data_IF_601856929470
#
_entry.id   IF_601856929470
#
_cell.length_a   1.000
_cell.length_b   1.000
_cell.length_c   1.000
_cell.angle_alpha   90.00
_cell.angle_beta   90.00
_cell.angle_gamma   90.00
#
_symmetry.space_group_name_H-M   'P 1'
#
loop_
_entity.id
_entity.type
_entity.pdbx_description
1 polymer ?
#
# COMPACT_ATOMS: atom_id res chain seq x y z
N UNK A 1 8.62 1.57 -3.38
CA UNK A 1 8.90 1.99 -4.52
C UNK A 1 9.39 3.11 -4.75
N UNK A 2 9.85 3.97 -6.15
CA UNK A 2 10.74 4.80 -6.00
C UNK A 2 10.03 6.12 -6.10
N UNK A 3 8.74 5.78 -6.48
CA UNK A 3 7.83 7.15 -6.99
C UNK A 3 6.88 7.31 -5.78
N UNK A 4 6.71 6.18 -5.15
CA UNK A 4 5.27 5.87 -4.15
C UNK A 4 5.67 4.92 -3.27
N UNK A 5 4.90 4.88 -2.18
CA UNK A 5 4.59 3.56 -1.39
C UNK A 5 3.24 3.47 -1.32
N UNK A 6 2.73 2.59 -1.28
CA UNK A 6 1.42 1.72 -1.59
C UNK A 6 0.86 1.31 0.08
N UNK A 7 0.16 1.46 0.26
CA UNK A 7 -0.71 0.56 2.13
C UNK A 7 -1.92 0.37 1.30
N UNK A 8 -1.82 -1.16 1.86
CA UNK A 8 -3.33 -2.13 1.86
C UNK A 8 -3.47 -2.38 2.91
N UNK A 9 -4.10 -1.55 3.82
CA UNK A 9 -5.16 -2.72 4.77
C UNK A 9 -5.83 -3.47 4.31
N UNK A 10 -5.62 -4.91 5.13
CA UNK A 10 -7.07 -5.66 5.27
C UNK A 10 -7.34 -5.72 6.55
N UNK A 11 -8.59 -6.14 6.72
CA UNK A 11 -9.37 -6.97 7.64
C UNK A 11 -10.04 -8.72 7.35
N UNK A 12 -9.14 -9.24 8.00
CA UNK A 12 -8.68 -10.38 7.48
C UNK A 12 -8.47 -10.71 6.09
N UNK A 13 -9.41 -11.36 5.33
CA UNK A 13 -8.79 -11.65 4.01
C UNK A 13 -9.77 -10.25 2.91
N UNK A 14 -10.17 -9.56 3.41
CA UNK A 14 -10.96 -8.49 2.70
C UNK A 14 -9.66 -7.32 2.62
N UNK A 15 -10.05 -6.56 1.41
CA UNK A 15 -9.41 -4.83 1.26
C UNK A 15 -10.25 -4.07 2.21
N UNK A 16 -9.01 -3.40 2.96
CA UNK A 16 -10.22 -2.41 3.17
C UNK A 16 -10.02 -1.10 2.50
N UNK A 17 -8.99 -0.89 2.25
CA UNK A 17 -8.47 0.52 1.08
C UNK A 17 -7.45 -0.02 0.56
N UNK A 18 -6.82 0.61 -0.94
CA UNK A 18 -5.49 0.78 -0.93
C UNK A 18 -5.13 2.27 -1.31
N UNK A 19 -3.91 2.95 -1.14
CA UNK A 19 -3.47 3.85 -1.00
C UNK A 19 -2.68 4.02 -1.23
N UNK A 20 -1.90 5.07 -2.40
CA UNK A 20 -0.73 5.67 -3.12
C UNK A 20 -0.30 6.41 -2.26
N UNK A 21 0.76 6.60 -1.52
CA UNK A 21 0.82 7.77 -0.31
C UNK A 21 2.74 8.52 -1.61
N UNK A 22 2.95 9.72 -1.64
CA UNK A 22 3.90 10.35 -2.17
C UNK A 22 5.45 9.76 -1.31
N UNK A 23 5.50 8.49 -1.02
CA UNK A 23 6.58 8.45 0.12
C UNK A 23 7.82 7.43 -0.65
N UNK A 24 8.06 7.09 -1.99
CA UNK A 24 8.74 6.87 -2.85
C UNK A 24 10.31 7.12 -2.45
N UNK A 25 11.07 6.36 -2.49
CA UNK A 25 12.39 7.13 -1.85
C UNK A 25 13.25 8.20 -2.99
N UNK A 26 13.19 7.63 -4.43
CA UNK A 26 13.42 9.09 -5.16
C UNK A 26 12.82 10.08 -4.70
N UNK A 27 11.04 10.12 -4.82
CA UNK A 27 10.67 11.26 -4.50
C UNK A 27 11.09 12.31 -3.12
N UNK A 28 11.35 11.27 -1.79
CA UNK A 28 12.30 11.91 -0.80
C UNK A 28 13.02 12.49 -0.91
N UNK A 29 14.41 11.51 -1.86
CA UNK A 29 15.29 12.31 -1.89
C UNK A 29 15.18 13.54 -2.63
N UNK A 30 14.87 13.54 -3.81
CA UNK A 30 14.27 14.86 -4.24
C UNK A 30 13.99 15.74 -3.79
N UNK A 31 13.14 16.03 -2.54
CA UNK A 31 12.70 16.99 -1.95
C UNK A 31 14.23 17.52 -0.76
N UNK A 32 14.27 16.35 -0.13
CA UNK A 32 15.59 16.60 0.66
C UNK A 32 16.70 17.77 0.07
N UNK A 33 17.08 17.31 -2.00
CA UNK A 33 18.06 18.13 -2.14
C UNK A 33 17.64 19.24 -2.65
N UNK A 34 16.65 19.92 -2.67
CA UNK A 34 16.26 21.43 -2.66
C UNK A 34 16.72 22.14 -1.22
N UNK A 35 16.62 21.39 0.24
CA UNK A 35 16.93 22.03 1.28
C UNK A 35 18.39 22.02 1.72
N UNK A 36 19.28 22.96 1.71
CA UNK A 36 20.95 22.86 2.32
C UNK A 36 20.41 22.72 3.98
N UNK A 37 20.71 21.83 4.16
CA UNK A 37 20.48 21.31 5.35
C UNK A 37 21.80 20.19 6.22
N UNK A 38 22.04 20.15 7.69
CA UNK A 38 22.86 19.42 7.99
C UNK A 38 22.15 17.18 7.99
N UNK A 39 23.27 16.34 7.79
CA UNK A 39 22.77 14.95 7.69
C UNK A 39 21.67 14.74 8.90
N UNK A 40 21.73 15.49 10.11
CA UNK A 40 20.57 15.36 11.10
C UNK A 40 19.24 16.36 10.89
N UNK A 41 19.84 16.98 10.29
CA UNK A 41 18.42 17.71 9.84
C UNK A 41 17.43 17.55 8.77
N UNK A 42 18.27 16.66 7.88
CA UNK A 42 17.76 16.12 6.59
C UNK A 42 16.73 14.67 7.67
N UNK A 43 17.45 14.18 7.98
CA UNK A 43 16.53 13.05 8.74
C UNK A 43 15.21 13.53 9.10
N UNK A 44 15.75 14.58 10.37
CA UNK A 44 14.64 15.28 10.95
C UNK A 44 13.61 15.63 9.41
N UNK A 45 13.73 15.99 8.56
CA UNK A 45 13.04 16.63 7.60
C UNK A 45 12.23 14.98 6.76
N UNK A 46 12.62 14.01 6.71
CA UNK A 46 12.46 12.80 6.14
C UNK A 46 11.21 12.32 6.89
N UNK A 47 11.71 12.21 8.39
CA UNK A 47 10.71 12.10 9.16
C UNK A 47 9.16 12.72 9.35
N UNK A 48 9.21 13.91 9.38
CA UNK A 48 8.57 15.42 9.11
C UNK A 48 7.45 14.70 7.87
N UNK A 49 8.08 14.36 7.15
CA UNK A 49 7.23 14.01 5.54
C UNK A 49 6.98 12.98 5.47
N UNK A 50 7.16 11.88 6.15
CA UNK A 50 6.54 10.76 6.51
C UNK A 50 5.09 10.53 7.28
N UNK A 51 5.85 11.27 8.21
CA UNK A 51 4.60 11.74 9.46
C UNK A 51 3.06 12.03 9.40
N UNK A 52 3.57 13.23 8.26
CA UNK A 52 2.43 13.72 7.67
C UNK A 52 1.30 13.41 6.73
N UNK A 53 2.19 12.20 5.78
CA UNK A 53 1.32 11.61 4.68
C UNK A 53 0.83 10.16 5.90
N UNK A 54 1.58 9.53 6.87
CA UNK A 54 1.24 8.71 7.69
C UNK A 54 0.01 9.44 8.48
N UNK A 55 0.12 10.08 8.93
CA UNK A 55 -0.79 10.61 10.19
C UNK A 55 -2.30 10.93 9.55
N UNK A 56 -2.32 11.23 7.86
CA UNK A 56 -3.73 11.40 7.42
C UNK A 56 -4.13 9.97 7.08
N UNK A 57 -3.14 9.12 6.54
CA UNK A 57 -3.31 7.65 6.57
C UNK A 57 -3.93 7.01 7.78
N UNK A 58 -3.29 7.09 8.49
CA UNK A 58 -4.26 6.88 9.90
C UNK A 58 -5.35 7.16 10.46
N UNK A 59 -5.63 8.38 10.60
CA UNK A 59 -6.85 8.81 10.48
C UNK A 59 -8.10 8.54 9.86
N UNK A 60 -7.77 7.98 8.26
CA UNK A 60 -8.87 7.73 7.57
C UNK A 60 -9.26 6.64 7.48
N UNK A 61 -8.21 5.56 7.80
CA UNK A 61 -8.80 4.16 7.49
C UNK A 61 -7.84 3.54 8.75
N UNK A 62 -7.38 3.91 9.43
CA UNK A 62 -6.34 3.05 10.63
C UNK A 62 -7.21 3.29 12.04
N UNK A 63 -8.02 4.41 12.21
CA UNK A 63 -8.09 5.02 13.21
C UNK A 63 -8.84 4.14 14.56
N UNK A 64 -9.42 3.03 14.52
CA UNK A 64 -10.51 2.25 14.93
C UNK A 64 -9.94 0.57 14.32
N UNK A 65 -8.54 0.61 14.19
CA UNK A 65 -7.90 -1.24 13.60
C UNK A 65 -6.43 -1.16 14.38
N UNK A 66 -6.81 -2.49 14.82
CA UNK A 66 -5.22 -2.93 14.92
C UNK A 66 -4.67 -3.85 14.16
N UNK A 67 -3.38 -3.25 13.90
CA UNK A 67 -2.43 -4.24 12.79
C UNK A 67 -1.65 -4.65 13.32
N UNK A 68 -1.77 -6.26 13.61
CA UNK A 68 -0.98 -6.98 13.86
C UNK A 68 0.06 -7.85 13.01
N UNK A 69 -0.03 -7.59 11.98
CA UNK A 69 0.78 -7.77 11.07
C UNK A 69 0.78 -7.07 9.78
N UNK A 70 2.53 -6.61 9.52
CA UNK A 70 2.82 -6.32 8.17
C UNK A 70 3.60 -6.35 7.14
N UNK A 71 3.34 -6.40 5.81
CA UNK A 71 3.95 -7.44 5.29
C UNK A 71 4.81 -6.73 4.35
N UNK A 72 5.89 -6.20 3.93
CA UNK A 72 6.95 -5.28 2.96
C UNK A 72 6.91 -6.41 1.46
N UNK A 73 6.63 -5.38 0.59
CA UNK A 73 6.97 -6.14 -0.66
C UNK A 73 7.89 -5.06 -1.58
N UNK A 74 8.66 -5.52 -2.43
CA UNK A 74 9.20 -4.42 -3.02
C UNK A 74 11.34 -4.65 -2.50
N UNK A 75 11.63 -3.90 -3.55
CA UNK A 75 13.20 -4.31 -3.84
C UNK A 75 13.90 -3.71 -2.54
N UNK A 76 13.85 -2.88 -2.09
CA UNK A 76 14.96 -1.32 -1.13
C UNK A 76 14.32 -2.75 0.29
N UNK A 77 13.45 -3.09 0.16
CA UNK A 77 12.84 -4.01 1.48
C UNK A 77 14.23 -5.04 1.83
N UNK A 78 14.62 -5.77 0.52
CA UNK A 78 15.09 -6.77 0.45
C UNK A 78 16.75 -6.73 0.79
N UNK A 79 17.30 -5.32 0.44
CA UNK A 79 18.38 -4.70 0.71
C UNK A 79 18.65 -5.10 2.45
N UNK A 80 17.35 -4.49 3.29
CA UNK A 80 17.25 -4.50 4.67
C UNK A 80 17.39 -5.82 5.16
N UNK A 81 16.53 -6.62 4.41
CA UNK A 81 16.50 -7.75 5.55
C UNK A 81 17.46 -9.13 5.25
N UNK A 82 18.36 -9.33 4.12
CA UNK A 82 19.37 -10.30 3.95
C UNK A 82 20.59 -9.89 4.65
N UNK A 83 19.98 -9.13 5.93
CA UNK A 83 21.51 -8.61 6.33
C UNK A 83 21.48 -9.37 7.71
N UNK A 84 23.41 -9.61 7.96
CA UNK A 84 23.45 -10.80 9.13
C UNK A 84 23.24 -10.04 10.58
N UNK A 85 23.44 -8.45 10.34
CA UNK A 85 23.00 -7.50 11.36
C UNK A 85 21.80 -7.36 12.41
N UNK A 86 20.57 -7.67 11.41
CA UNK A 86 19.11 -7.50 11.42
C UNK A 86 18.71 -8.76 12.70
N UNK A 87 19.73 -9.60 12.87
CA UNK A 87 19.21 -11.22 13.56
C UNK A 87 17.55 -11.86 13.32
N UNK A 88 17.41 -11.38 11.68
CA UNK A 88 16.30 -12.10 11.07
C UNK A 88 16.11 -13.26 11.49
N UNK A 89 14.88 -13.47 11.91
CA UNK A 89 14.03 -14.99 11.85
C UNK A 89 13.51 -15.26 10.64
N UNK A 90 14.42 -16.00 9.76
CA UNK A 90 14.17 -15.76 8.13
C UNK A 90 13.86 -14.94 7.52
N UNK A 91 12.71 -14.45 7.13
CA UNK A 91 11.92 -13.41 6.52
C UNK A 91 11.29 -12.57 7.02
N UNK A 92 11.50 -12.40 8.58
CA UNK A 92 10.78 -11.80 9.39
C UNK A 92 11.98 -10.77 10.42
N UNK A 93 11.09 -9.29 10.39
CA UNK A 93 12.00 -8.68 11.23
C UNK A 93 10.95 -7.80 12.64
N UNK A 94 11.81 -8.39 13.35
CA UNK A 94 10.70 -7.68 14.79
C UNK A 94 11.24 -5.88 14.66
N UNK A 95 10.68 -5.17 15.55
CA UNK A 95 10.63 -3.60 15.31
C UNK A 95 11.58 -3.30 16.08
N UNK A 96 12.47 -3.69 17.13
CA UNK A 96 13.88 -3.48 18.17
C UNK A 96 14.84 -3.82 16.61
N UNK A 97 14.79 -4.86 16.42
CA UNK A 97 16.02 -5.14 14.94
C UNK A 97 15.97 -3.97 14.26
N UNK A 98 15.07 -3.45 13.50
CA UNK A 98 13.99 -2.42 12.66
C UNK A 98 15.03 -1.12 13.13
N UNK A 99 14.57 -0.93 14.27
CA UNK A 99 15.18 0.09 15.24
C UNK A 99 16.58 0.45 15.56
N UNK A 100 17.08 -0.43 15.86
CA UNK A 100 18.47 -0.90 15.88
C UNK A 100 19.50 -0.50 14.34
N UNK A 101 19.17 -0.86 13.83
CA UNK A 101 19.40 -1.12 11.97
C UNK A 101 18.93 0.44 11.47
N UNK A 102 18.06 1.06 11.67
CA UNK A 102 17.72 2.70 11.45
C UNK A 102 18.79 3.14 12.55
N UNK A 103 18.95 3.31 13.68
CA UNK A 103 20.41 4.18 13.91
C UNK A 103 21.20 3.95 13.73
N UNK A 104 22.03 2.62 13.30
CA UNK A 104 23.45 2.31 12.41
C UNK A 104 23.24 2.87 11.18
N UNK A 105 22.13 2.99 10.26
CA UNK A 105 21.65 3.53 9.42
C UNK A 105 22.18 4.96 8.94
N UNK A 106 21.42 5.82 10.02
CA UNK A 106 21.51 7.27 10.80
C UNK A 106 23.09 7.68 11.02
N UNK A 107 23.86 6.40 11.62
CA UNK A 107 25.28 7.40 11.40
C UNK A 107 26.59 7.04 10.60
N UNK A 108 26.37 6.24 9.49
CA UNK A 108 26.85 6.11 8.56
C UNK A 108 26.46 7.04 6.98
N UNK A 109 27.66 7.76 6.48
CA UNK A 109 27.65 8.43 5.34
C UNK A 109 27.07 7.85 4.20
N UNK A 110 26.84 8.21 3.12
CA UNK A 110 26.49 7.34 2.08
C UNK A 110 27.57 6.04 1.40
N UNK A 111 28.60 6.76 1.33
CA UNK A 111 30.19 6.00 0.87
C UNK A 111 30.41 4.47 2.00
N UNK A 112 30.03 4.88 2.93
CA UNK A 112 30.08 3.80 3.79
C UNK A 112 28.26 2.75 3.84
N UNK A 113 27.59 3.12 3.66
CA UNK A 113 26.59 2.48 2.98
C UNK A 113 26.74 2.05 1.55
N UNK A 114 27.37 2.53 0.27
CA UNK A 114 27.80 2.20 -0.93
C UNK A 114 28.94 0.76 -0.32
N UNK A 115 29.82 0.74 0.26
CA UNK A 115 30.63 -0.05 0.85
C UNK A 115 30.22 -1.54 1.54
N UNK A 116 29.70 -1.20 2.56
CA UNK A 116 29.01 -2.26 3.24
C UNK A 116 27.98 -2.56 2.70
N UNK A 117 26.69 -1.97 1.87
CA UNK A 117 25.83 -2.69 0.87
C UNK A 117 26.44 -3.51 -0.40
N UNK A 118 27.02 -2.73 -1.02
CA UNK A 118 27.87 -3.37 -2.35
C UNK A 118 26.77 -3.23 -3.49
N UNK A 119 26.41 -1.64 -2.92
CA UNK A 119 25.19 -1.12 -4.05
C UNK A 119 26.23 0.19 -4.39
N UNK A 120 25.97 1.19 -5.34
CA UNK A 120 26.32 2.17 -5.84
C UNK A 120 25.58 3.18 -5.46
N UNK A 121 26.35 4.47 -5.30
CA UNK A 121 26.39 5.58 -5.01
C UNK A 121 24.80 6.18 -4.74
N UNK A 122 24.20 5.83 -6.01
CA UNK A 122 23.09 6.30 -6.67
C UNK A 122 21.45 5.37 -5.43
N UNK A 123 21.74 4.43 -5.77
CA UNK A 123 21.21 3.32 -4.76
C UNK A 123 21.12 3.52 -3.02
N UNK A 124 22.87 3.47 -2.79
CA UNK A 124 23.19 3.91 -1.38
C UNK A 124 22.03 5.04 -0.74
N UNK A 125 21.89 6.08 -1.17
CA UNK A 125 21.48 7.26 -1.24
C UNK A 125 19.09 7.37 -0.98
N UNK A 126 19.67 6.14 -1.28
CA UNK A 126 17.85 5.71 -1.30
C UNK A 126 17.41 4.92 -0.51
N UNK A 127 18.68 4.58 0.35
CA UNK A 127 18.32 3.18 1.46
C UNK A 127 18.15 3.67 2.78
N UNK A 128 18.44 4.76 3.15
CA UNK A 128 18.01 5.53 4.30
C UNK A 128 16.51 6.22 4.28
N UNK A 129 16.14 6.64 3.38
CA UNK A 129 14.68 7.09 3.38
C UNK A 129 14.16 6.25 3.19
N UNK A 130 14.62 5.04 2.71
CA UNK A 130 13.19 3.33 2.72
C UNK A 130 13.42 3.24 4.30
N UNK A 131 14.36 2.82 4.89
CA UNK A 131 14.59 2.62 6.52
C UNK A 131 14.02 2.98 7.03
N UNK A 132 13.36 4.57 7.01
CA UNK A 132 12.80 6.11 7.86
C UNK A 132 11.68 5.11 7.64
N UNK A 133 10.85 5.28 6.38
CA UNK A 133 9.47 5.19 5.89
C UNK A 133 8.78 3.89 6.62
N UNK A 134 10.06 2.67 6.49
CA UNK A 134 9.33 1.16 6.92
C UNK A 134 9.38 1.24 8.68
N UNK A 135 10.50 2.02 9.25
CA UNK A 135 10.17 2.08 10.94
C UNK A 135 8.86 2.86 11.52
N UNK A 136 9.10 3.98 10.27
CA UNK A 136 7.78 4.99 10.98
C UNK A 136 6.29 4.04 10.45
N UNK A 137 5.98 4.17 9.60
CA UNK A 137 4.91 2.66 9.37
C UNK A 137 5.05 1.32 10.38
N UNK A 138 6.01 1.05 11.01
CA UNK A 138 6.10 -0.06 12.00
C UNK A 138 5.36 0.81 13.46
N UNK A 139 6.19 1.99 13.84
CA UNK A 139 5.53 2.78 14.96
C UNK A 139 4.12 3.22 14.62
N UNK A 140 3.73 3.72 13.81
CA UNK A 140 2.38 4.09 13.12
C UNK A 140 1.32 2.72 13.75
N UNK A 141 1.53 1.75 13.15
CA UNK A 141 0.80 0.42 13.34
C UNK A 141 0.54 -0.39 14.73
N UNK A 142 1.96 -0.18 15.36
CA UNK A 142 2.30 -0.43 16.65
C UNK A 142 2.46 -1.86 16.41
N UNK A 143 2.61 -2.72 14.80
CA UNK A 143 3.00 -3.78 14.66
C UNK A 143 4.37 -4.53 15.04
N UNK A 144 3.94 -5.53 15.68
CA UNK A 144 5.70 -6.07 16.53
C UNK A 144 6.48 -6.70 15.61
N UNK A 145 6.19 -7.00 14.38
CA UNK A 145 6.95 -8.09 13.36
C UNK A 145 6.45 -7.53 11.96
N UNK A 146 7.59 -7.36 10.99
CA UNK A 146 7.54 -7.11 10.15
C UNK A 146 7.71 -7.97 9.19
N UNK A 147 6.87 -8.83 7.90
CA UNK A 147 7.14 -9.93 7.34
C UNK A 147 7.70 -9.56 6.16
N UNK A 148 8.85 -10.10 5.44
CA UNK A 148 9.26 -9.65 4.21
C UNK A 148 9.52 -11.02 3.17
N UNK A 149 8.59 -11.27 2.53
CA UNK A 149 8.79 -12.77 1.57
C UNK A 149 9.08 -12.96 0.57
N UNK A 150 9.76 -11.65 0.12
CA UNK A 150 11.07 -11.69 -1.13
C UNK A 150 10.29 -11.73 -2.36
N UNK A 151 8.81 -11.42 -2.25
CA UNK A 151 8.07 -10.99 -3.57
C UNK A 151 8.23 -9.64 -3.83
N UNK A 152 8.24 -9.68 -5.12
CA UNK A 152 8.60 -8.50 -5.84
C UNK A 152 7.46 -8.31 -6.87
N UNK A 153 7.18 -7.16 -7.76
CA UNK A 153 6.34 -7.13 -8.58
C UNK A 153 5.87 -7.61 -9.83
N UNK A 154 7.23 -8.07 -10.08
CA UNK A 154 7.24 -8.93 -11.42
C UNK A 154 6.80 -10.27 -11.29
N UNK A 155 7.13 -11.04 -9.93
CA UNK A 155 6.13 -12.52 -9.40
C UNK A 155 4.93 -12.33 -9.23
N UNK A 156 4.22 -11.52 -8.68
CA UNK A 156 2.97 -10.81 -8.82
C UNK A 156 2.30 -10.66 -10.35
N UNK A 157 3.27 -10.32 -11.38
CA UNK A 157 2.72 -10.36 -13.22
C UNK A 157 2.71 -11.83 -13.48
N UNK A 158 4.24 -12.80 -13.38
CA UNK A 158 4.02 -13.80 -13.21
C UNK A 158 3.41 -14.48 -13.21
N UNK A 159 2.56 -14.45 -11.99
CA UNK A 159 1.89 -15.42 -11.22
C UNK A 159 0.34 -15.06 -11.85
N UNK A 160 -0.12 -14.03 -12.37
CA UNK A 160 -1.20 -13.55 -12.64
C UNK A 160 -1.22 -14.17 -14.28
N UNK A 161 0.12 -13.34 -15.10
CA UNK A 161 0.06 -14.56 -16.38
C UNK A 161 -0.16 -15.98 -16.21
N UNK A 162 0.36 -16.19 -15.31
CA UNK A 162 0.21 -18.31 -15.05
C UNK A 162 -0.85 -18.62 -14.09
N UNK A 163 -1.73 -17.95 -14.16
CA UNK A 163 -3.55 -17.89 -13.69
C UNK A 163 -3.92 -17.62 -14.76
N UNK A 164 -3.93 -16.62 -15.51
CA UNK A 164 -4.85 -16.37 -17.16
C UNK A 164 -4.75 -17.59 -17.97
N UNK A 165 -3.09 -18.21 -18.27
CA UNK A 165 -2.64 -19.35 -18.72
C UNK A 165 -3.19 -20.78 -18.23
N UNK A 166 -3.95 -20.83 -16.94
CA UNK A 166 -4.63 -22.04 -16.11
C UNK A 166 -3.63 -22.77 -15.74
N UNK A 167 -2.28 -22.18 -15.48
CA UNK A 167 -1.10 -23.00 -14.93
C UNK A 167 -0.84 -23.08 -13.73
N UNK A 168 -1.43 -22.17 -12.77
CA UNK A 168 -1.65 -22.28 -11.64
C UNK A 168 -3.68 -22.23 -10.93
N UNK A 169 -3.65 -21.50 -10.37
CA UNK A 169 -5.47 -21.52 -9.81
C UNK A 169 -4.88 -20.66 -8.06
N UNK A 170 -5.44 -19.29 -7.76
CA UNK A 170 -5.43 -18.26 -7.13
C UNK A 170 -7.02 -19.37 -5.98
N UNK A 171 -6.33 -19.57 -5.23
CA UNK A 171 -7.70 -19.63 -4.06
C UNK A 171 -8.31 -17.97 -3.85
N UNK A 172 -7.56 -16.85 -4.30
CA UNK A 172 -8.54 -15.51 -3.52
C UNK A 172 -9.38 -14.83 -4.63
N UNK A 173 -10.32 -14.42 -4.01
CA UNK A 173 -11.21 -13.86 -5.26
C UNK A 173 -11.14 -12.21 -5.19
N UNK A 174 -9.86 -11.55 -6.23
CA UNK A 174 -9.73 -10.48 -6.46
C UNK A 174 -10.95 -9.24 -6.51
N UNK A 175 -11.89 -9.71 -7.24
CA UNK A 175 -13.22 -9.59 -7.63
C UNK A 175 -13.64 -8.52 -5.82
N UNK A 176 -13.88 -9.90 -4.91
CA UNK A 176 -14.47 -9.45 -3.77
C UNK A 176 -13.16 -8.18 -3.38
N UNK A 177 -12.23 -7.91 -3.25
CA UNK A 177 -11.38 -7.27 -2.76
C UNK A 177 -12.15 -5.64 -3.43
N UNK A 178 -11.95 -6.00 -4.56
CA UNK A 178 -12.80 -4.33 -5.66
C UNK A 178 -13.82 -4.17 -5.06
N UNK A 179 -14.76 -4.92 -4.56
CA UNK A 179 -16.01 -4.88 -4.26
C UNK A 179 -15.98 -4.38 -2.51
N UNK A 180 -15.30 -5.16 -2.15
CA UNK A 180 -14.89 -4.62 -0.54
C UNK A 180 -14.76 -3.17 -0.73
N UNK A 181 -13.46 -3.08 -1.39
CA UNK A 181 -12.71 -1.36 -1.66
C UNK A 181 -14.03 -0.69 -1.66
N UNK A 182 -14.88 -0.85 -2.84
CA UNK A 182 -15.61 0.16 -3.57
C UNK A 182 -17.05 0.40 -2.42
N UNK A 183 -17.22 -0.97 -1.41
CA UNK A 183 -17.92 -0.57 -0.23
C UNK A 183 -17.93 0.65 0.82
N UNK A 184 -16.39 0.26 1.06
CA UNK A 184 -15.86 0.91 2.40
C UNK A 184 -15.34 2.35 1.69
N UNK A 185 -15.53 3.18 0.22
CA UNK A 185 -15.52 4.69 -0.45
C UNK A 185 -16.80 4.20 0.10
N UNK A 186 -17.53 3.88 -0.61
CA UNK A 186 -19.45 4.36 -0.23
C UNK A 186 -19.50 4.75 0.92
N UNK A 187 -19.21 3.83 1.69
CA UNK A 187 -19.20 4.11 3.31
C UNK A 187 -18.45 5.98 3.87
N UNK A 188 -17.49 6.00 3.38
CA UNK A 188 -16.53 6.88 3.71
C UNK A 188 -17.21 8.21 3.29
N UNK A 189 -18.02 8.31 2.29
CA UNK A 189 -18.81 9.20 1.45
C UNK A 189 -20.05 9.03 1.60
N UNK A 190 -20.77 8.33 2.86
CA UNK A 190 -21.92 8.19 3.66
C UNK A 190 -22.83 8.19 2.73
N UNK A 191 -22.68 7.11 1.66
CA UNK A 191 -23.53 6.79 0.20
C UNK A 191 -24.26 5.39 0.28
N UNK A 192 -23.42 4.58 1.39
CA UNK A 192 -23.42 3.04 1.55
C UNK A 192 -24.97 3.12 2.13
N UNK A 193 -26.26 3.45 1.33
CA UNK A 193 -27.93 3.55 2.15
C UNK A 193 -28.50 2.07 1.96
N UNK A 194 -29.00 1.26 2.21
CA UNK A 194 -30.58 0.64 2.06
C UNK A 194 -30.91 0.51 0.90
N UNK A 195 -31.24 1.53 0.35
CA UNK A 195 -31.55 2.31 -0.92
C UNK A 195 -30.60 1.74 -2.12
N UNK A 196 -29.06 1.91 -1.68
CA UNK A 196 -28.56 1.25 -2.99
C UNK A 196 -28.25 -0.25 -2.85
N UNK A 197 -28.11 -0.94 -1.66
CA UNK A 197 -28.64 -2.30 -1.68
C UNK A 197 -29.35 -2.92 -2.41
N UNK A 198 -30.97 -1.94 -2.48
CA UNK A 198 -32.03 -2.55 -3.80
C UNK A 198 -31.66 -2.12 -4.58
N UNK A 199 -30.91 -1.26 -5.15
CA UNK A 199 -30.52 -0.49 -6.46
C UNK A 199 -29.40 -2.12 -7.01
N UNK A 200 -28.54 -2.54 -6.42
CA UNK A 200 -27.47 -2.96 -6.59
C UNK A 200 -27.96 -4.40 -7.51
N UNK A 201 -29.44 -4.87 -6.24
CA UNK A 201 -30.06 -6.20 -6.92
C UNK A 201 -30.42 -5.91 -7.57
N UNK A 202 -31.23 -5.27 -8.51
CA UNK A 202 -32.35 -4.53 -9.96
C UNK A 202 -31.40 -4.21 -10.55
N UNK A 203 -30.52 -3.52 -10.57
CA UNK A 203 -29.35 -3.29 -11.86
C UNK A 203 -28.73 -4.38 -12.12
N UNK A 204 -28.34 -5.49 -11.15
CA UNK A 204 -27.55 -6.66 -11.12
C UNK A 204 -28.70 -7.65 -11.98
N UNK A 205 -30.02 -7.72 -11.43
CA UNK A 205 -30.54 -8.72 -11.71
C UNK A 205 -30.93 -8.37 -13.45
N UNK A 206 -31.43 -6.78 -13.65
CA UNK A 206 -31.14 -6.73 -14.76
C UNK A 206 -30.39 -6.96 -15.98
N UNK A 207 -29.07 -6.62 -15.41
CA UNK A 207 -28.00 -6.90 -16.51
C UNK A 207 -28.15 -9.10 -16.32
N UNK A 208 -28.21 -9.41 -15.76
CA UNK A 208 -27.89 -11.14 -15.91
C UNK A 208 -29.44 -11.38 -16.37
N UNK A 209 -30.61 -11.08 -16.64
CA UNK A 209 -31.65 -11.40 -16.90
C UNK A 209 -31.23 -11.12 -18.83
N UNK A 210 -30.92 -9.90 -19.27
CA UNK A 210 -30.98 -9.39 -20.26
C UNK A 210 -29.17 -9.99 -21.04
N UNK A 211 -28.73 -10.94 -20.56
CA UNK A 211 -27.40 -11.21 -20.89
C UNK A 211 -27.43 -11.72 -22.50
N UNK A 212 -28.57 -12.54 -22.61
CA UNK A 212 -28.93 -12.82 -24.30
C UNK A 212 -29.27 -11.27 -25.50
N UNK A 213 -29.43 -10.42 -24.76
CA UNK A 213 -29.64 -9.57 -25.57
C UNK A 213 -27.86 -8.78 -25.64
N UNK A 214 -27.58 -8.06 -24.88
CA UNK A 214 -25.95 -7.61 -24.58
C UNK A 214 -24.74 -8.15 -24.30
N UNK A 215 -24.72 -9.66 -24.50
CA UNK A 215 -23.50 -10.02 -24.88
C UNK A 215 -22.92 -10.26 -23.85
N UNK A 216 -22.75 -8.85 -22.81
CA UNK A 216 -21.69 -8.61 -22.22
C UNK A 216 -20.97 -9.35 -20.74
N UNK A 217 -19.66 -9.44 -20.79
CA UNK A 217 -19.54 -10.86 -19.76
C UNK A 217 -19.43 -10.16 -18.20
N UNK A 218 -18.75 -11.11 -17.33
CA UNK A 218 -18.21 -10.84 -15.95
C UNK A 218 -17.58 -9.76 -15.50
N UNK A 219 -16.80 -9.20 -16.51
CA UNK A 219 -15.90 -7.68 -16.11
C UNK A 219 -16.90 -6.29 -16.09
N UNK A 220 -17.99 -6.58 -17.35
CA UNK A 220 -19.03 -5.68 -17.57
C UNK A 220 -19.54 -6.00 -16.41
N UNK A 221 -20.13 -6.84 -15.86
CA UNK A 221 -20.97 -7.20 -14.84
C UNK A 221 -20.49 -6.44 -13.41
N UNK A 222 -18.98 -6.72 -13.17
CA UNK A 222 -18.16 -6.45 -11.91
C UNK A 222 -18.16 -4.79 -12.32
N UNK A 223 -18.18 -4.25 -13.67
CA UNK A 223 -18.05 -2.51 -13.34
C UNK A 223 -19.45 -1.69 -13.12
N UNK A 224 -20.41 -2.25 -14.21
CA UNK A 224 -21.95 -1.67 -13.06
C UNK A 224 -22.12 -1.98 -11.51
N UNK A 225 -21.65 -3.17 -11.19
CA UNK A 225 -21.53 -3.41 -9.94
C UNK A 225 -21.03 -2.22 -8.99
N UNK A 226 -19.64 -1.73 -9.20
CA UNK A 226 -18.86 -0.69 -9.11
C UNK A 226 -19.52 0.49 -9.37
N UNK A 227 -20.33 0.78 -10.13
CA UNK A 227 -20.29 1.65 -10.79
C UNK A 227 -21.97 2.31 -10.36
N UNK A 228 -23.03 1.48 -9.20
CA UNK A 228 -23.75 1.71 -8.61
C UNK A 228 -23.42 1.56 -7.22
N UNK A 229 -22.48 1.14 -6.52
CA UNK A 229 -21.80 1.48 -5.45
C UNK A 229 -21.38 2.57 -5.22
N UNK A 230 -21.18 3.51 -6.06
CA UNK A 230 -20.14 4.64 -6.24
C UNK A 230 -20.85 6.04 -6.46
N UNK A 231 -22.35 5.93 -7.55
CA UNK A 231 -23.14 6.42 -7.97
C UNK A 231 -23.66 7.58 -7.42
N UNK A 232 -23.55 7.57 -6.05
CA UNK A 232 -23.89 8.72 -4.85
C UNK A 232 -22.59 9.26 -4.67
N UNK A 233 -21.78 9.18 -4.42
CA UNK A 233 -20.88 9.64 -4.20
C UNK A 233 -20.09 11.01 -4.53
N UNK A 234 -20.44 11.17 -5.55
CA UNK A 234 -20.52 12.33 -5.95
C UNK A 234 -21.41 14.08 -5.45
N UNK A 235 -21.91 13.16 -5.24
CA UNK A 235 -23.25 14.09 -4.07
C UNK A 235 -22.75 14.80 -2.88
N UNK A 236 -21.46 13.57 -2.47
CA UNK A 236 -20.92 14.46 -1.10
C UNK A 236 -19.78 15.42 -1.65
N UNK A 237 -19.46 15.06 -2.28
CA UNK A 237 -18.30 16.13 -2.94
C UNK A 237 -18.78 17.48 -3.45
N UNK A 238 -19.79 17.69 -4.41
CA UNK A 238 -20.63 18.86 -4.61
C UNK A 238 -22.16 18.25 -5.35
N UNK A 239 -23.06 19.24 -4.88
CA UNK A 239 -24.63 18.96 -5.07
C UNK A 239 -24.40 19.32 -6.84
N UNK A 240 -24.03 20.60 -6.82
CA UNK A 240 -23.98 21.00 -8.33
C UNK A 240 -24.02 20.26 -9.58
N UNK A 241 -22.85 19.32 -9.04
CA UNK A 241 -22.16 18.72 -10.27
C UNK A 241 -22.17 17.26 -10.22
N UNK A 242 -23.34 16.48 -9.18
CA UNK A 242 -23.16 15.40 -8.88
C UNK A 242 -24.06 14.54 -10.03
N UNK A 243 -24.44 14.90 -11.56
CA UNK A 243 -24.98 14.15 -12.64
C UNK A 243 -23.80 13.26 -13.49
#
# INVERSE_FOLDING_TARGET
>A
GFGSAQLSPFDKDSLVTTQNLPLGTLRVRGLLARIPATVEEHKQHIEEIVDNELFTFRKMYLKDREITNLIGIGENILYIINRPDLNTCGDKVDAAAMNRFYERMCQMTTDQIEERFGVNSEYASLLLPSVVVYKRILELTGAEMFWVPGIRLCDGIAAEYANENKLVKFSHNFENDILAASRNIAKRYKCHTSHNQVLEQYALGIFDNMKKFHGLGQRERLMLQIAVLLHACGKFISIKNSN
#
